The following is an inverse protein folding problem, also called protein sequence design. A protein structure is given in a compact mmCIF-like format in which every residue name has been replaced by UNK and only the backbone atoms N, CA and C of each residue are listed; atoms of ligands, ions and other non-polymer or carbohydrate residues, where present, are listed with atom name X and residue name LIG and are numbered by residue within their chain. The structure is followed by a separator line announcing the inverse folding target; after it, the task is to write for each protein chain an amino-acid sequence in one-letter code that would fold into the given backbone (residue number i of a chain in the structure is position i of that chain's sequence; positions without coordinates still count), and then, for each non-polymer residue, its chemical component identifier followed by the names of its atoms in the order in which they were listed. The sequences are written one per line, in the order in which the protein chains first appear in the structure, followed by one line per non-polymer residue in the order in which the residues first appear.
data_IF_230131879714
#
_entry.id   IF_230131879714
#
_cell.length_a   1.000
_cell.length_b   1.000
_cell.length_c   1.000
_cell.angle_alpha   90.00
_cell.angle_beta   90.00
_cell.angle_gamma   90.00
#
_symmetry.space_group_name_H-M   'P 1'
#
loop_
_entity.id
_entity.type
_entity.pdbx_description
1 polymer ?
#
# COMPACT_ATOMS: atom_id res chain seq x y z
N UNK A 1 -29.73 12.41 0.05
CA UNK A 1 -27.91 12.29 0.39
C UNK A 1 -27.53 11.60 1.95
N UNK A 2 -28.20 11.46 2.73
CA UNK A 2 -27.78 10.59 3.54
C UNK A 2 -27.73 8.59 3.34
N UNK A 3 -28.04 8.09 2.20
CA UNK A 3 -28.16 6.85 2.40
C UNK A 3 -27.22 6.39 1.77
N UNK A 4 -26.35 7.04 0.80
CA UNK A 4 -25.27 6.79 0.44
C UNK A 4 -23.44 6.37 1.13
N UNK A 5 -23.79 6.74 2.31
CA UNK A 5 -22.44 7.06 3.34
C UNK A 5 -22.27 5.26 4.00
N UNK A 6 -22.96 4.50 4.75
CA UNK A 6 -23.38 3.69 4.68
C UNK A 6 -23.37 2.59 3.88
N UNK A 7 -23.47 2.29 2.72
CA UNK A 7 -23.20 1.40 1.81
C UNK A 7 -22.17 1.48 1.38
N UNK A 8 -21.47 2.49 1.41
CA UNK A 8 -20.00 2.53 1.08
C UNK A 8 -18.81 1.93 2.04
N UNK A 9 -19.51 2.34 2.99
CA UNK A 9 -18.51 1.79 4.52
C UNK A 9 -18.82 -0.05 4.37
N UNK A 10 -20.33 -0.52 4.35
CA UNK A 10 -20.63 -1.90 4.23
C UNK A 10 -19.79 -2.83 3.18
N UNK A 11 -19.51 -1.74 1.66
CA UNK A 11 -19.05 -2.12 0.59
C UNK A 11 -17.61 -2.07 0.52
N UNK A 12 -17.07 -1.49 1.44
CA UNK A 12 -15.25 -1.00 1.58
C UNK A 12 -15.46 -2.50 2.79
N UNK A 13 -15.96 -2.65 3.75
CA UNK A 13 -15.56 -3.83 4.90
C UNK A 13 -15.85 -5.18 4.15
N UNK A 14 -16.77 -5.59 3.09
CA UNK A 14 -16.94 -6.64 2.08
C UNK A 14 -15.25 -7.17 1.53
N UNK A 15 -14.97 -6.09 0.90
CA UNK A 15 -13.76 -6.19 0.03
C UNK A 15 -12.43 -6.05 0.41
N UNK A 16 -12.64 -5.45 2.00
CA UNK A 16 -11.37 -5.81 2.87
C UNK A 16 -10.91 -7.05 3.35
N UNK A 17 -12.66 -8.11 3.55
CA UNK A 17 -12.71 -9.09 4.25
C UNK A 17 -12.60 -9.95 3.13
N UNK A 18 -13.07 -10.01 1.86
CA UNK A 18 -12.84 -10.75 0.85
C UNK A 18 -11.54 -10.69 0.60
N UNK A 19 -11.16 -9.57 0.33
CA UNK A 19 -9.44 -9.41 0.37
C UNK A 19 -8.49 -10.06 1.05
N UNK A 20 -8.60 -9.72 2.63
CA UNK A 20 -7.43 -10.29 3.53
C UNK A 20 -8.31 -11.85 3.64
N UNK A 21 -9.25 -12.76 3.09
CA UNK A 21 -9.33 -14.10 2.84
C UNK A 21 -8.64 -14.56 1.92
N UNK A 22 -8.70 -13.98 0.52
CA UNK A 22 -7.87 -14.00 -0.59
C UNK A 22 -6.34 -14.15 -0.68
N UNK A 23 -6.16 -13.15 -0.08
CA UNK A 23 -4.23 -13.18 0.39
C UNK A 23 -3.57 -14.17 1.59
N UNK A 24 -4.90 -14.51 2.43
CA UNK A 24 -4.53 -16.33 2.84
C UNK A 24 -3.26 -15.84 3.83
N UNK A 25 -2.60 -14.47 4.15
CA UNK A 25 -1.64 -14.56 4.83
C UNK A 25 -1.40 -15.25 6.49
N UNK A 26 -2.35 -15.20 7.04
CA UNK A 26 -1.99 -15.47 7.91
C UNK A 26 -3.12 -15.81 8.51
N UNK A 27 -3.58 -17.09 9.39
CA UNK A 27 -4.44 -18.30 9.89
C UNK A 27 -5.20 -16.86 10.71
N UNK A 28 -6.23 -16.68 11.08
CA UNK A 28 -6.95 -15.84 12.01
C UNK A 28 -6.87 -16.00 13.46
N UNK A 29 -5.92 -17.27 14.29
CA UNK A 29 -5.39 -17.49 15.47
C UNK A 29 -4.40 -16.90 15.50
N UNK A 30 -3.64 -16.09 14.85
CA UNK A 30 -2.34 -15.77 15.02
C UNK A 30 -2.09 -14.28 15.00
N UNK A 31 -3.04 -12.97 14.62
CA UNK A 31 -3.06 -11.62 15.36
C UNK A 31 -4.05 -11.10 14.73
N UNK A 32 -5.27 -10.95 15.90
CA UNK A 32 -6.35 -9.83 15.21
C UNK A 32 -6.02 -8.44 14.97
N UNK A 33 -4.86 -8.29 15.45
CA UNK A 33 -4.09 -6.98 14.88
C UNK A 33 -3.95 -6.10 14.14
N UNK A 34 -2.76 -7.36 12.83
CA UNK A 34 -2.38 -7.07 11.64
C UNK A 34 -3.82 -7.22 11.05
N UNK A 35 -4.91 -7.77 11.32
CA UNK A 35 -6.27 -7.43 10.57
C UNK A 35 -7.16 -6.19 10.73
N UNK A 36 -7.14 -5.82 12.05
CA UNK A 36 -7.40 -4.65 12.25
C UNK A 36 -6.84 -3.07 11.41
N UNK A 37 -5.55 -3.27 11.43
CA UNK A 37 -4.71 -2.76 10.76
C UNK A 37 -4.86 -2.40 8.91
N UNK A 38 -5.04 -3.49 8.42
CA UNK A 38 -5.35 -3.77 7.17
C UNK A 38 -6.29 -2.99 6.55
N UNK A 39 -7.61 -3.61 7.55
CA UNK A 39 -9.11 -2.80 7.54
C UNK A 39 -9.21 -1.18 7.73
N UNK A 40 -8.10 -0.41 8.55
CA UNK A 40 -8.32 0.63 9.01
C UNK A 40 -7.67 1.38 7.54
N UNK A 41 -6.59 0.90 6.42
CA UNK A 41 -5.75 0.98 5.62
C UNK A 41 -7.18 0.98 4.88
N UNK A 42 -7.77 0.35 4.61
CA UNK A 42 -8.95 0.06 3.23
C UNK A 42 -10.27 1.04 3.48
N UNK A 43 -10.07 1.03 4.93
CA UNK A 43 -11.48 2.23 4.86
C UNK A 43 -11.06 3.35 4.71
N UNK A 44 -9.63 4.16 5.02
CA UNK A 44 -8.86 5.25 5.00
C UNK A 44 -8.79 5.31 3.39
N UNK A 45 -8.77 5.01 2.67
CA UNK A 45 -8.52 5.10 0.89
C UNK A 45 -9.97 5.29 0.49
N UNK A 46 -11.13 4.16 0.98
CA UNK A 46 -12.04 4.66 0.17
C UNK A 46 -12.68 5.55 0.73
N UNK A 47 -12.90 6.23 1.90
CA UNK A 47 -13.23 8.05 2.67
C UNK A 47 -12.39 8.70 2.05
N UNK A 48 -10.76 8.75 1.45
CA UNK A 48 -10.56 9.45 0.50
C UNK A 48 -10.94 9.74 -0.99
N UNK A 49 -10.84 8.34 -1.63
CA UNK A 49 -11.61 8.23 -2.82
C UNK A 49 -12.92 8.90 -2.57
N UNK A 50 -13.61 8.98 -1.89
CA UNK A 50 -15.40 9.18 -1.96
C UNK A 50 -14.69 11.23 -2.08
N UNK A 51 -13.91 11.38 -1.42
CA UNK A 51 -13.50 12.81 -0.83
C UNK A 51 -12.94 13.95 -2.23
N UNK A 52 -12.07 12.78 -3.15
CA UNK A 52 -11.83 13.10 -4.61
C UNK A 52 -12.49 13.03 -5.57
N UNK A 53 -13.85 12.01 -5.34
CA UNK A 53 -15.03 11.45 -6.41
C UNK A 53 -16.08 13.09 -6.38
N UNK A 54 -16.02 13.76 -5.23
CA UNK A 54 -17.06 14.83 -4.66
C UNK A 54 -16.46 15.78 -5.27
N UNK A 55 -15.16 15.91 -4.79
CA UNK A 55 -14.15 17.57 -5.39
C UNK A 55 -13.92 17.41 -7.17
N UNK A 56 -14.25 16.36 -7.57
CA UNK A 56 -14.44 16.12 -9.20
C UNK A 56 -15.73 16.53 -9.30
N UNK A 57 -16.49 16.36 -8.85
CA UNK A 57 -17.97 16.78 -8.89
C UNK A 57 -18.42 17.81 -8.94
N UNK A 58 -17.61 18.73 -8.00
CA UNK A 58 -18.14 19.79 -8.13
C UNK A 58 -17.19 20.79 -9.08
N UNK A 59 -16.04 20.43 -9.44
CA UNK A 59 -15.32 20.83 -10.06
C UNK A 59 -15.88 20.92 -11.68
N UNK A 60 -16.49 19.60 -12.30
CA UNK A 60 -17.15 19.42 -13.41
C UNK A 60 -18.22 19.93 -13.81
N UNK A 61 -18.72 20.74 -14.55
CA UNK A 61 -19.98 21.14 -14.72
C UNK A 61 -20.98 20.15 -16.29
N UNK A 62 -20.06 18.94 -16.03
CA UNK A 62 -21.34 17.92 -17.03
C UNK A 62 -20.58 16.31 -16.63
N UNK A 63 -21.27 15.73 -16.83
CA UNK A 63 -20.95 13.33 -16.18
C UNK A 63 -20.10 13.17 -17.16
N UNK A 64 -20.05 13.72 -18.43
CA UNK A 64 -19.33 13.20 -19.73
C UNK A 64 -17.68 13.60 -19.42
N UNK A 65 -17.99 14.73 -19.06
CA UNK A 65 -16.34 15.37 -18.95
C UNK A 65 -15.98 14.73 -17.74
N UNK A 66 -16.96 14.61 -16.32
CA UNK A 66 -16.02 13.95 -15.59
C UNK A 66 -16.00 12.67 -15.20
N UNK A 67 -16.21 11.75 -15.44
CA UNK A 67 -15.07 10.42 -15.81
C UNK A 67 -14.18 10.49 -16.88
N UNK A 68 -13.96 11.45 -17.62
CA UNK A 68 -12.88 11.47 -18.43
C UNK A 68 -11.67 12.31 -17.58
N UNK A 69 -11.98 13.13 -17.17
CA UNK A 69 -11.13 13.65 -16.30
C UNK A 69 -10.46 13.11 -14.68
N UNK A 70 -11.90 12.22 -14.02
CA UNK A 70 -11.30 11.07 -12.85
C UNK A 70 -10.10 10.06 -13.17
N UNK A 71 -10.39 9.42 -14.20
CA UNK A 71 -9.10 8.41 -14.66
C UNK A 71 -7.53 8.96 -14.89
N UNK A 72 -7.44 10.34 -15.62
CA UNK A 72 -6.13 10.63 -15.45
C UNK A 72 -5.59 11.42 -14.21
N UNK A 73 -6.34 12.01 -13.43
CA UNK A 73 -6.46 12.29 -11.78
C UNK A 73 -6.01 11.26 -10.97
N UNK A 74 -7.06 10.19 -10.97
CA UNK A 74 -6.41 9.08 -10.39
C UNK A 74 -4.82 8.25 -10.74
N UNK A 75 -4.65 7.99 -12.35
CA UNK A 75 -3.51 7.87 -12.69
C UNK A 75 -2.63 8.67 -12.02
N UNK A 76 -2.47 9.67 -11.95
CA UNK A 76 -1.58 10.82 -11.51
C UNK A 76 -1.19 10.55 -9.79
N UNK A 77 -2.35 10.02 -9.52
CA UNK A 77 -2.04 9.46 -7.52
C UNK A 77 -1.33 8.15 -7.52
N UNK A 78 -1.62 7.23 -8.85
CA UNK A 78 -0.82 6.24 -8.90
C UNK A 78 0.30 6.14 -9.10
N UNK A 79 0.95 7.21 -10.34
CA UNK A 79 2.51 7.23 -11.05
C UNK A 79 2.62 7.97 -9.62
N UNK A 80 2.76 8.72 -8.69
CA UNK A 80 3.54 9.40 -7.52
C UNK A 80 3.47 8.53 -6.08
N UNK A 81 2.87 6.79 -6.41
CA UNK A 81 2.43 6.07 -5.60
C UNK A 81 3.90 5.85 -4.48
N UNK A 82 4.71 5.92 -5.33
CA UNK A 82 6.30 5.56 -5.20
C UNK A 82 6.15 3.87 -5.42
N UNK A 83 5.51 3.04 -6.04
CA UNK A 83 5.63 2.21 -6.87
C UNK A 83 6.13 1.92 -8.12
N UNK A 84 5.27 3.82 -9.21
CA UNK A 84 6.09 3.49 -10.40
C UNK A 84 7.27 3.80 -10.92
N UNK A 85 7.32 4.89 -10.01
CA UNK A 85 8.52 6.27 -9.42
C UNK A 85 9.50 6.08 -8.42
N UNK A 86 10.21 5.86 -8.46
CA UNK A 86 11.28 5.34 -7.02
C UNK A 86 11.48 6.61 -6.24
N UNK A 87 11.77 7.47 -5.19
CA UNK A 87 11.48 8.88 -4.84
C UNK A 87 12.89 9.51 -5.44
N UNK A 88 13.62 8.77 -5.32
CA UNK A 88 15.01 9.20 -6.26
C UNK A 88 15.13 9.88 -7.23
N UNK A 89 14.33 9.50 -8.00
CA UNK A 89 13.92 10.45 -8.98
C UNK A 89 13.11 11.43 -9.73
N UNK A 90 12.31 11.63 -8.37
CA UNK A 90 11.76 12.84 -8.81
C UNK A 90 12.20 14.25 -8.44
N UNK A 91 11.94 14.99 -9.20
CA UNK A 91 12.76 16.63 -9.44
C UNK A 91 11.67 17.38 -7.93
N UNK A 92 12.65 17.93 -7.25
CA UNK A 92 12.55 18.85 -6.42
C UNK A 92 10.73 19.56 -6.20
N UNK A 93 10.65 19.87 -7.32
CA UNK A 93 9.17 20.77 -8.00
C UNK A 93 7.82 20.03 -7.36
N UNK A 94 8.05 18.96 -8.04
CA UNK A 94 7.05 17.54 -7.61
C UNK A 94 6.85 16.90 -6.39
N UNK A 95 7.70 17.32 -5.44
CA UNK A 95 7.65 16.68 -4.18
C UNK A 95 6.95 16.84 -3.40
N UNK A 96 5.61 18.34 -3.67
CA UNK A 96 4.75 18.25 -2.82
C UNK A 96 3.58 17.25 -3.62
N UNK A 97 3.18 16.86 -4.61
CA UNK A 97 2.69 15.97 -5.43
C UNK A 97 2.86 14.11 -4.62
N UNK A 98 4.61 14.16 -4.46
CA UNK A 98 4.50 12.98 -3.86
C UNK A 98 3.98 12.73 -2.03
N UNK A 99 3.97 14.18 -1.32
CA UNK A 99 3.74 13.78 -0.03
C UNK A 99 2.42 13.74 0.21
N UNK A 100 1.53 14.26 -0.71
CA UNK A 100 -0.08 14.81 -1.35
C UNK A 100 -0.51 13.13 -1.27
N UNK A 101 0.03 12.41 -1.84
CA UNK A 101 -0.37 10.76 -2.51
C UNK A 101 -0.88 10.07 -1.39
N UNK A 102 -1.95 10.47 -0.97
CA UNK A 102 -2.57 9.15 -0.38
C UNK A 102 -2.02 7.88 -0.30
N UNK A 103 -2.01 7.56 -1.72
CA UNK A 103 -2.15 6.04 -1.93
C UNK A 103 -0.53 5.65 -1.92
N UNK A 104 0.41 6.48 -1.55
CA UNK A 104 1.65 6.14 -1.41
C UNK A 104 2.04 5.41 0.72
N UNK A 105 1.07 5.83 1.07
CA UNK A 105 0.93 5.89 1.99
C UNK A 105 0.23 4.49 2.63
N UNK A 106 -0.64 4.20 1.85
CA UNK A 106 -1.93 2.63 1.39
C UNK A 106 -1.32 1.80 1.50
N UNK A 107 -0.17 2.27 -0.18
CA UNK A 107 0.91 0.89 -0.25
C UNK A 107 1.84 0.60 0.81
N UNK A 108 2.67 1.72 1.50
CA UNK A 108 3.75 1.28 1.88
C UNK A 108 2.73 0.85 3.38
N UNK A 109 1.98 1.19 3.88
CA UNK A 109 1.42 0.65 5.53
C UNK A 109 0.77 -0.90 5.35
N UNK A 110 -0.12 -1.72 4.18
CA UNK A 110 -0.06 -2.87 3.48
C UNK A 110 0.85 -3.70 3.33
N UNK A 111 1.73 -3.18 2.69
CA UNK A 111 3.02 -3.75 2.77
C UNK A 111 3.40 -4.16 3.93
N UNK A 112 3.70 -2.89 4.81
CA UNK A 112 4.31 -3.58 5.88
C UNK A 112 3.25 -4.75 6.94
N UNK A 113 1.83 -4.11 6.77
CA UNK A 113 1.28 -5.61 7.43
C UNK A 113 1.13 -6.58 6.85
N UNK A 114 1.29 -7.03 5.38
CA UNK A 114 1.87 -8.34 4.79
C UNK A 114 3.09 -8.67 4.83
N UNK A 115 4.22 -8.27 5.27
CA UNK A 115 6.19 -8.77 5.47
C UNK A 115 6.28 -8.77 6.34
N UNK A 116 5.58 -8.23 7.60
CA UNK A 116 5.79 -7.91 9.01
C UNK A 116 6.11 -9.38 9.77
N UNK A 117 5.71 -10.26 9.42
CA UNK A 117 5.80 -11.80 9.86
C UNK A 117 6.21 -12.90 8.97
N UNK A 118 6.89 -12.39 7.67
CA UNK A 118 7.09 -13.37 6.68
C UNK A 118 8.73 -13.56 6.40
N UNK A 119 9.35 -14.68 7.12
CA UNK A 119 10.49 -14.78 6.95
C UNK A 119 11.02 -15.68 5.73
N UNK A 120 11.43 -14.59 4.78
CA UNK A 120 12.28 -15.01 3.41
C UNK A 120 13.04 -15.71 3.68
N UNK A 121 13.07 -17.63 3.66
CA UNK A 121 13.97 -18.76 3.41
C UNK A 121 14.06 -18.53 1.98
N UNK A 122 15.13 -18.05 1.99
CA UNK A 122 15.65 -17.88 0.68
C UNK A 122 17.55 -17.78 0.57
N UNK A 123 18.13 -17.97 1.52
CA UNK A 123 19.49 -17.84 1.61
C UNK A 123 19.83 -18.54 2.82
N UNK A 124 19.75 -20.10 2.82
CA UNK A 124 20.11 -21.41 3.41
C UNK A 124 21.88 -21.80 2.85
N UNK A 125 22.79 -20.64 4.14
CA UNK A 125 24.29 -20.75 3.69
C UNK A 125 24.64 -21.74 3.67
N UNK A 126 24.46 -23.00 3.52
CA UNK A 126 25.08 -24.58 2.93
C UNK A 126 24.68 -24.88 1.99
N UNK A 127 24.40 -24.45 0.67
CA UNK A 127 24.83 -24.25 -0.51
C UNK A 127 25.15 -23.28 -1.65
N UNK A 128 27.16 -23.13 -2.22
CA UNK A 128 27.37 -22.76 -3.06
C UNK A 128 27.67 -21.38 -2.90
N UNK A 129 28.87 -20.80 -2.58
CA UNK A 129 29.25 -19.14 -2.79
C UNK A 129 29.37 -18.07 -4.13
N UNK A 130 28.16 -18.77 -4.87
CA UNK A 130 28.03 -17.92 -5.85
C UNK A 130 26.68 -18.17 -6.79
N UNK A 131 25.80 -16.94 -7.00
CA UNK A 131 25.66 -15.65 -6.98
C UNK A 131 24.50 -14.79 -6.60
N UNK A 132 25.00 -13.83 -5.60
CA UNK A 132 23.81 -12.57 -5.42
C UNK A 132 22.27 -13.27 -4.85
N UNK A 133 22.31 -13.30 -3.74
CA UNK A 133 21.06 -12.87 -2.73
C UNK A 133 21.32 -11.51 -2.69
N UNK A 134 19.84 -11.41 -3.58
CA UNK A 134 19.58 -9.74 -4.23
C UNK A 134 18.66 -9.36 -2.88
N UNK A 135 18.62 -9.72 -1.69
CA UNK A 135 18.65 -9.01 -0.06
C UNK A 135 19.87 -8.56 0.64
N UNK A 136 20.86 -9.12 0.18
CA UNK A 136 21.76 -9.03 1.03
C UNK A 136 22.29 -9.86 1.90
N UNK A 137 23.27 -10.86 2.44
CA UNK A 137 23.01 -11.49 3.63
C UNK A 137 23.97 -10.51 4.52
N UNK A 138 23.26 -10.14 5.76
CA UNK A 138 24.79 -9.50 6.17
C UNK A 138 25.22 -11.00 7.00
N UNK A 139 26.37 -11.07 6.89
CA UNK A 139 27.25 -12.31 7.13
C UNK A 139 27.74 -12.66 8.91
N UNK A 140 26.47 -12.85 9.73
CA UNK A 140 25.81 -13.33 11.08
C UNK A 140 25.31 -14.46 11.27
N UNK A 141 25.83 -15.74 11.07
CA UNK A 141 25.45 -16.88 10.87
C UNK A 141 24.89 -17.32 11.93
N UNK A 142 24.11 -16.55 12.71
CA UNK A 142 23.14 -16.69 13.40
C UNK A 142 21.63 -16.51 13.51
N UNK A 143 20.82 -17.44 13.46
CA UNK A 143 19.10 -17.15 13.35
C UNK A 143 18.76 -16.18 14.38
N UNK A 144 19.02 -14.88 14.68
CA UNK A 144 18.74 -13.67 15.51
C UNK A 144 18.01 -12.62 14.90
N UNK A 145 16.73 -13.29 14.79
CA UNK A 145 15.26 -11.94 14.98
C UNK A 145 15.65 -10.68 13.53
N UNK A 146 14.73 -10.87 12.90
CA UNK A 146 14.87 -9.59 11.45
C UNK A 146 15.19 -8.40 12.85
N UNK A 147 16.50 -8.02 12.43
CA UNK A 147 16.99 -6.63 13.06
C UNK A 147 15.71 -5.70 12.59
N UNK A 148 15.13 -5.18 13.33
CA UNK A 148 14.01 -4.08 13.26
C UNK A 148 14.80 -3.10 12.30
N UNK A 149 15.71 -2.96 11.46
CA UNK A 149 16.45 -1.86 10.88
C UNK A 149 16.88 -2.45 9.33
N UNK A 150 16.24 -3.42 8.64
CA UNK A 150 15.40 -3.79 7.62
C UNK A 150 14.20 -2.90 7.26
N UNK A 151 14.11 -1.66 7.57
CA UNK A 151 13.40 -0.53 6.92
C UNK A 151 13.86 -1.02 5.67
N UNK A 152 13.56 -1.70 4.16
CA UNK A 152 14.02 -1.20 2.83
C UNK A 152 14.31 0.16 2.96
N UNK A 153 15.73 0.47 2.68
CA UNK A 153 15.57 2.03 1.89
C UNK A 153 14.74 2.03 0.53
N UNK A 154 13.63 1.52 1.04
CA UNK A 154 12.59 2.47 0.21
C UNK A 154 12.95 4.03 0.38
N UNK A 155 13.97 4.63 -0.11
CA UNK A 155 14.18 5.61 -0.93
C UNK A 155 12.61 5.65 -1.84
N UNK A 156 11.93 6.18 -1.03
CA UNK A 156 10.82 7.02 -1.71
C UNK A 156 10.91 8.03 -0.84
#
# INVERSE_FOLDING_TARGET
MAPALWEVGINSLVIGVCSYCFVGLHPLDAGFENFLDFMGIIVIIACWGNVLGLTLGIIVDSADSASSVSMPVLLINVLFSGFVITSGAIPVYFIWCYYLSFFHYCLSGMLVTIFKDMEFSGCDSDRDESENCPFGTDGDGTGTRAHPTLTPKLDV
#
